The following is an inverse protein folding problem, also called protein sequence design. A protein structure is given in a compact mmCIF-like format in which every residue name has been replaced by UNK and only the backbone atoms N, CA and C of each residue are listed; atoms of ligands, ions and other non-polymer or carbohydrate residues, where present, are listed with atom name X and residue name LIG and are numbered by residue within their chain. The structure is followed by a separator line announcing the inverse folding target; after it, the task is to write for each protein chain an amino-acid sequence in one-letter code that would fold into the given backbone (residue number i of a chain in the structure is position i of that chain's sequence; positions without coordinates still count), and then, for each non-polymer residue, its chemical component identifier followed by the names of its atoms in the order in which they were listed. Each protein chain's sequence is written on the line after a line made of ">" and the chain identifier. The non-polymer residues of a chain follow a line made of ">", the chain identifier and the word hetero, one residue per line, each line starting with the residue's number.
data_IF_076304913906
#
_entry.id   IF_076304913906
#
_cell.length_a   1.000
_cell.length_b   1.000
_cell.length_c   1.000
_cell.angle_alpha   90.00
_cell.angle_beta   90.00
_cell.angle_gamma   90.00
#
_symmetry.space_group_name_H-M   'P 1'
#
loop_
_entity.id
_entity.type
_entity.pdbx_description
1 polymer ?
#
# COMPACT_ATOMS: atom_id res chain seq x y z
N UNK A 1 -12.02 -1.51 7.29
CA UNK A 1 -11.32 -2.28 7.31
C UNK A 1 -11.70 -3.55 5.90
N UNK A 2 -10.33 -3.39 5.14
CA UNK A 2 -10.42 -4.85 4.18
C UNK A 2 -9.65 -5.77 3.81
N UNK A 3 -10.16 -7.24 3.57
CA UNK A 3 -9.12 -8.01 3.84
C UNK A 3 -9.27 -8.36 2.27
N UNK A 4 -7.61 -8.48 1.79
CA UNK A 4 -7.17 -8.07 0.22
C UNK A 4 -6.25 -10.19 -0.21
N UNK A 5 -6.55 -10.73 -1.38
CA UNK A 5 -6.19 -11.75 -1.52
C UNK A 5 -4.97 -11.96 -1.92
N UNK A 6 -4.33 -10.27 -2.60
CA UNK A 6 -2.90 -10.21 -2.89
C UNK A 6 -2.78 -9.10 -3.05
N UNK A 7 -1.13 -8.60 -2.44
CA UNK A 7 -0.77 -7.55 -2.57
C UNK A 7 0.41 -7.76 -3.21
N UNK A 8 0.96 -6.58 -4.25
CA UNK A 8 2.08 -6.66 -4.69
C UNK A 8 2.67 -4.92 -5.75
N UNK A 9 3.85 -4.90 -5.18
CA UNK A 9 4.64 -3.76 -5.93
C UNK A 9 5.02 -3.08 -4.48
N UNK A 10 5.41 -3.46 -3.20
CA UNK A 10 5.62 -2.94 -2.52
C UNK A 10 7.17 -3.19 -2.18
N UNK A 11 7.65 -2.19 -3.18
CA UNK A 11 9.47 -1.96 -3.08
C UNK A 11 9.99 -0.54 -3.71
N UNK A 12 10.97 -0.32 -3.40
CA UNK A 12 11.81 0.69 -3.22
C UNK A 12 12.55 0.49 -4.50
N UNK A 13 12.83 1.42 -5.03
CA UNK A 13 14.52 1.40 -6.03
C UNK A 13 14.91 2.61 -6.36
N UNK A 14 16.64 2.42 -6.11
CA UNK A 14 17.40 3.71 -6.09
C UNK A 14 18.30 3.27 -7.47
N UNK A 15 17.84 4.54 -8.17
CA UNK A 15 18.90 4.46 -9.37
C UNK A 15 20.81 4.60 -9.10
N UNK A 16 21.58 4.10 -9.22
CA UNK A 16 23.24 4.38 -9.20
C UNK A 16 23.46 4.59 -10.40
N UNK A 17 24.25 6.48 -10.02
CA UNK A 17 24.66 7.12 -11.30
C UNK A 17 26.20 6.91 -10.92
N UNK A 18 26.48 6.22 -11.85
CA UNK A 18 28.10 5.62 -12.07
C UNK A 18 28.96 7.24 -13.06
N UNK A 19 30.14 6.82 -11.95
CA UNK A 19 30.98 8.15 -12.63
C UNK A 19 32.45 7.88 -12.88
N UNK A 20 33.07 8.11 -13.06
CA UNK A 20 34.88 7.93 -13.35
C UNK A 20 35.71 9.18 -12.78
N UNK A 21 36.35 8.47 -11.53
CA UNK A 21 37.72 9.85 -11.24
C UNK A 21 38.72 9.65 -12.73
N UNK A 22 39.08 10.44 -13.10
CA UNK A 22 40.35 10.97 -13.86
C UNK A 22 41.26 10.59 -13.35
N UNK A 23 41.89 9.42 -14.12
CA UNK A 23 43.08 8.91 -13.44
C UNK A 23 42.93 7.02 -13.25
N UNK A 24 41.74 6.55 -12.65
CA UNK A 24 41.14 5.36 -12.64
C UNK A 24 40.74 4.82 -13.50
N UNK A 25 41.49 3.55 -14.11
CA UNK A 25 40.92 3.28 -15.65
C UNK A 25 39.78 1.64 -15.07
N UNK A 26 40.06 1.33 -13.76
CA UNK A 26 39.80 0.00 -13.89
C UNK A 26 38.89 -0.02 -12.60
N UNK A 27 38.37 1.04 -12.13
CA UNK A 27 37.10 1.00 -11.21
C UNK A 27 35.82 1.76 -11.56
N UNK A 28 34.55 1.86 -11.83
CA UNK A 28 33.80 2.39 -11.72
C UNK A 28 32.82 2.79 -10.05
N UNK A 29 32.99 4.00 -9.84
CA UNK A 29 32.43 4.62 -8.34
C UNK A 29 30.72 4.22 -8.77
N UNK A 30 29.72 4.28 -8.05
CA UNK A 30 28.53 4.34 -8.14
C UNK A 30 27.62 5.14 -6.48
N UNK A 31 27.31 6.04 -7.30
CA UNK A 31 26.58 6.79 -6.61
C UNK A 31 24.81 7.06 -6.12
N UNK A 32 24.33 6.88 -5.33
CA UNK A 32 22.48 6.82 -5.18
C UNK A 32 22.35 8.23 -5.66
N UNK A 33 21.72 7.67 -6.40
CA UNK A 33 20.49 8.74 -8.15
C UNK A 33 19.42 8.75 -7.40
N UNK A 34 18.55 9.19 -7.96
CA UNK A 34 16.87 9.27 -7.40
C UNK A 34 16.19 7.79 -6.97
N UNK A 35 15.18 7.80 -6.10
CA UNK A 35 14.93 6.76 -5.58
C UNK A 35 13.10 7.01 -5.88
N UNK A 36 12.80 5.60 -6.32
CA UNK A 36 11.66 5.87 -6.87
C UNK A 36 10.60 4.25 -6.35
N UNK A 37 9.32 4.72 -5.75
CA UNK A 37 8.27 4.02 -5.59
C UNK A 37 7.32 3.45 -6.50
N UNK A 38 7.40 1.79 -6.20
CA UNK A 38 6.37 1.37 -7.09
C UNK A 38 5.57 1.10 -6.87
N UNK A 39 4.28 1.40 -7.76
CA UNK A 39 2.64 1.18 -7.72
C UNK A 39 2.19 0.26 -6.89
N UNK A 40 1.96 -0.08 -5.88
CA UNK A 40 1.36 -0.86 -4.79
C UNK A 40 -0.38 -1.63 -6.01
N UNK A 41 -0.10 -2.45 -6.04
CA UNK A 41 -1.49 -3.28 -6.47
C UNK A 41 -2.31 -4.09 -5.28
N UNK A 42 -3.49 -3.91 -4.98
CA UNK A 42 -3.98 -4.63 -3.94
C UNK A 42 -5.44 -5.07 -4.62
N UNK A 43 -5.80 -6.52 -4.63
CA UNK A 43 -6.61 -7.64 -5.11
C UNK A 43 -7.25 -8.27 -4.32
N UNK A 44 -8.94 -7.99 -3.95
CA UNK A 44 -9.81 -8.64 -3.88
C UNK A 44 -11.18 -9.49 -4.08
N UNK A 45 -11.44 -10.37 -3.43
CA UNK A 45 -13.30 -10.29 -4.23
C UNK A 45 -13.88 -9.30 -3.85
N UNK A 46 -14.94 -9.08 -4.89
CA UNK A 46 -16.05 -7.79 -4.89
C UNK A 46 -17.01 -8.48 -3.64
N UNK A 47 -16.85 -7.11 -2.90
CA UNK A 47 -18.11 -7.68 -1.58
C UNK A 47 -19.03 -6.95 -1.60
N UNK A 48 -20.04 -7.58 -1.55
CA UNK A 48 -21.89 -6.49 -2.15
C UNK A 48 -22.05 -5.79 -1.11
N UNK A 49 -21.75 -4.55 -1.03
CA UNK A 49 -22.30 -2.74 -0.48
C UNK A 49 -20.96 -2.02 -0.04
N UNK A 50 -19.93 -3.01 -0.57
CA UNK A 50 -18.71 -2.45 -0.57
C UNK A 50 -18.40 -1.37 -1.62
N UNK A 51 -18.46 -0.03 -1.18
CA UNK A 51 -18.03 0.94 -2.28
C UNK A 51 -17.37 2.21 -2.12
N UNK A 52 -15.96 1.64 -1.04
CA UNK A 52 -15.42 2.81 -0.62
C UNK A 52 -14.06 2.90 -1.21
N UNK A 53 -14.08 1.80 -2.61
CA UNK A 53 -13.43 2.01 -3.61
C UNK A 53 -13.47 3.03 -4.61
N UNK A 54 -14.88 3.03 -5.02
CA UNK A 54 -15.27 3.99 -6.09
C UNK A 54 -15.21 5.43 -5.68
N UNK A 55 -15.80 5.13 -4.41
CA UNK A 55 -15.90 6.42 -3.40
C UNK A 55 -14.23 7.94 -3.47
N UNK A 56 -13.63 6.54 -3.19
CA UNK A 56 -12.05 7.19 -3.13
C UNK A 56 -12.26 7.86 -4.81
N UNK A 57 -11.81 6.74 -5.90
CA UNK A 57 -11.88 7.36 -7.55
C UNK A 57 -13.11 8.79 -7.21
N UNK A 58 -13.79 8.79 -6.72
CA UNK A 58 -14.49 10.05 -7.40
C UNK A 58 -14.08 10.95 -6.68
N UNK A 59 -13.77 10.85 -5.11
CA UNK A 59 -13.02 12.29 -4.43
C UNK A 59 -11.62 12.48 -5.63
N UNK A 60 -10.96 11.91 -6.18
CA UNK A 60 -9.70 11.94 -6.86
C UNK A 60 -10.64 12.77 -8.20
N UNK A 61 -11.35 12.32 -9.07
CA UNK A 61 -12.20 13.05 -9.89
C UNK A 61 -12.65 14.17 -9.62
N UNK A 62 -12.92 14.34 -8.56
CA UNK A 62 -13.67 15.73 -8.18
C UNK A 62 -12.80 16.67 -7.61
N UNK A 63 -11.63 16.29 -7.32
CA UNK A 63 -10.05 17.29 -6.99
C UNK A 63 -9.69 17.72 -8.68
N UNK A 64 -9.78 16.72 -9.15
CA UNK A 64 -9.04 16.51 -10.38
C UNK A 64 -9.99 18.09 -11.43
N UNK A 65 -10.93 18.07 -11.27
CA UNK A 65 -12.00 18.90 -12.14
C UNK A 65 -12.24 20.16 -11.32
N UNK A 66 -11.52 20.33 -9.84
CA UNK A 66 -12.06 21.72 -9.20
C UNK A 66 -12.96 21.47 -8.41
N UNK A 67 -13.73 20.66 -8.49
CA UNK A 67 -15.35 21.25 -7.72
C UNK A 67 -15.07 20.69 -6.16
N UNK A 68 -13.83 20.84 -5.50
CA UNK A 68 -13.32 21.06 -4.18
C UNK A 68 -13.67 19.60 -3.65
N UNK A 69 -12.68 18.85 -2.95
CA UNK A 69 -12.77 17.64 -2.29
C UNK A 69 -13.42 18.32 -0.71
N UNK A 70 -14.41 17.65 -0.87
CA UNK A 70 -15.42 17.25 0.45
C UNK A 70 -14.70 15.95 1.50
N UNK A 71 -13.97 16.95 2.59
CA UNK A 71 -13.18 16.43 3.82
C UNK A 71 -12.39 17.49 4.62
N UNK A 72 -12.40 17.39 5.64
CA UNK A 72 -12.44 17.86 6.92
C UNK A 72 -11.30 19.22 6.41
N UNK A 73 -10.36 18.38 6.15
CA UNK A 73 -8.53 18.57 6.44
C UNK A 73 -7.81 18.80 5.54
N UNK A 74 -8.41 18.81 4.08
CA UNK A 74 -8.11 19.12 2.69
C UNK A 74 -7.26 18.47 1.90
N UNK A 75 -6.51 17.48 2.91
CA UNK A 75 -6.22 16.20 1.86
C UNK A 75 -7.19 15.20 1.19
N UNK A 76 -8.50 15.15 1.01
CA UNK A 76 -9.45 14.49 0.53
C UNK A 76 -9.07 13.91 -0.99
N UNK A 77 -8.21 13.59 -1.47
CA UNK A 77 -8.36 12.07 -2.51
C UNK A 77 -6.57 11.25 -1.94
N UNK A 78 -5.66 12.05 -1.06
CA UNK A 78 -4.38 11.01 -0.74
C UNK A 78 -4.69 10.88 0.51
N UNK A 79 -4.66 9.45 1.18
CA UNK A 79 -4.33 9.01 2.80
C UNK A 79 -3.38 8.01 2.66
N UNK A 80 -3.24 7.98 3.80
CA UNK A 80 -1.84 6.95 4.35
C UNK A 80 -2.89 5.33 4.11
N UNK A 81 -1.96 4.48 4.00
CA UNK A 81 -2.75 3.05 4.28
C UNK A 81 -1.69 2.15 5.21
N UNK A 82 -2.61 2.12 6.00
CA UNK A 82 -1.79 0.76 6.70
C UNK A 82 -2.26 -0.87 6.23
N UNK A 83 -1.31 -1.51 5.76
CA UNK A 83 -0.93 -3.16 5.92
C UNK A 83 -0.70 -3.75 6.32
N UNK A 84 -1.64 -4.75 7.17
CA UNK A 84 -1.11 -5.55 8.00
C UNK A 84 -1.08 -7.13 7.72
N UNK A 85 0.48 -7.31 7.69
CA UNK A 85 0.42 -9.06 8.03
C UNK A 85 0.09 -9.53 8.42
N UNK A 86 -1.21 -10.77 8.84
CA UNK A 86 -1.83 -11.21 9.99
C UNK A 86 -0.79 -12.56 10.36
N UNK A 87 -0.59 -12.59 11.82
CA UNK A 87 0.00 -14.13 11.93
C UNK A 87 -0.80 -14.93 11.58
N UNK A 88 -0.37 -16.33 12.09
CA UNK A 88 -1.27 -17.30 12.07
C UNK A 88 -2.24 -17.52 12.92
N UNK A 89 -3.59 -18.19 12.55
CA UNK A 89 -5.09 -18.60 13.04
C UNK A 89 -4.65 -17.91 14.37
N UNK A 90 -4.75 -17.04 15.62
CA UNK A 90 -4.80 -16.98 16.78
C UNK A 90 -5.92 -18.06 16.98
N UNK A 91 -5.76 -18.96 18.17
CA UNK A 91 -6.76 -19.68 18.91
C UNK A 91 -7.75 -18.71 20.04
N UNK A 92 -8.69 -18.67 19.40
CA UNK A 92 -9.22 -17.43 20.53
C UNK A 92 -9.82 -16.22 19.42
N UNK A 93 -10.64 -15.15 20.17
CA UNK A 93 -11.44 -14.30 19.60
C UNK A 93 -11.66 -13.60 18.48
N UNK A 94 -12.25 -13.86 16.87
CA UNK A 94 -12.04 -12.98 16.03
C UNK A 94 -12.07 -11.75 16.00
N UNK A 95 -10.76 -11.70 15.08
CA UNK A 95 -10.36 -9.84 14.69
C UNK A 95 -11.72 -8.92 14.26
N UNK A 96 -12.15 -8.33 15.16
CA UNK A 96 -13.32 -7.92 14.45
C UNK A 96 -13.04 -6.19 14.00
N UNK A 97 -12.02 -5.60 14.30
CA UNK A 97 -11.09 -4.28 13.84
C UNK A 97 -9.62 -4.16 13.93
N UNK A 98 -9.31 -3.06 13.27
CA UNK A 98 -7.89 -2.84 13.59
C UNK A 98 -7.43 -2.78 14.73
N UNK A 99 -8.00 -2.71 15.91
CA UNK A 99 -7.62 -2.16 17.47
C UNK A 99 -7.58 -3.57 18.04
N UNK A 100 -8.64 -4.55 17.32
CA UNK A 100 -8.06 -5.76 17.86
C UNK A 100 -6.79 -6.44 17.06
N UNK A 101 -6.55 -6.31 16.02
CA UNK A 101 -5.24 -6.63 15.41
C UNK A 101 -4.04 -5.74 16.37
N UNK A 102 -3.93 -4.37 16.22
CA UNK A 102 -2.74 -3.96 17.42
C UNK A 102 -2.93 -5.08 18.99
N UNK A 103 -4.16 -4.57 19.42
CA UNK A 103 -4.04 -4.61 20.89
C UNK A 103 -3.27 -6.10 21.49
N UNK A 104 -3.86 -6.99 20.09
CA UNK A 104 -3.57 -8.34 20.14
C UNK A 104 -2.08 -9.07 20.06
N UNK A 105 -1.71 -7.86 19.09
CA UNK A 105 -0.17 -8.14 18.23
C UNK A 105 -0.08 -9.57 17.22
N UNK A 106 -1.56 -9.22 16.83
CA UNK A 106 -1.70 -10.28 15.56
C UNK A 106 -1.44 -10.30 14.19
N UNK A 107 -0.40 -9.43 13.97
CA UNK A 107 0.47 -9.03 12.82
C UNK A 107 1.68 -9.33 12.91
N UNK A 108 2.18 -10.05 12.00
CA UNK A 108 3.88 -9.99 11.84
C UNK A 108 4.65 -8.44 11.91
N UNK A 109 4.21 -7.74 10.73
CA UNK A 109 4.45 -7.00 9.95
C UNK A 109 3.05 -6.28 9.31
N UNK A 110 3.72 -4.78 9.16
CA UNK A 110 2.86 -3.45 9.26
C UNK A 110 3.89 -3.09 8.12
N UNK A 111 3.15 -2.51 7.24
CA UNK A 111 3.79 -1.57 5.66
C UNK A 111 2.58 -0.13 6.27
N UNK A 112 3.14 0.68 6.10
CA UNK A 112 2.80 1.52 5.97
C UNK A 112 3.07 2.69 4.56
N UNK A 113 1.70 3.03 3.57
CA UNK A 113 1.70 3.74 2.71
C UNK A 113 1.58 4.77 2.40
N UNK A 114 2.53 6.00 2.78
CA UNK A 114 2.34 6.89 2.84
C UNK A 114 1.70 8.07 1.81
N UNK A 115 0.81 8.97 1.59
CA UNK A 115 0.28 9.86 0.74
C UNK A 115 -0.23 8.90 -0.59
N UNK A 116 -0.81 7.95 -0.40
CA UNK A 116 -1.47 7.06 -1.79
C UNK A 116 -3.08 7.50 -1.75
N UNK A 117 -2.49 7.18 -3.42
CA UNK A 117 -4.14 7.94 -4.10
C UNK A 117 -4.40 6.64 -4.79
N UNK A 118 -5.23 6.23 -5.82
CA UNK A 118 -5.69 5.64 -6.74
C UNK A 118 -5.89 6.08 -7.98
N UNK A 119 -4.79 5.48 -8.83
CA UNK A 119 -4.26 5.39 -10.12
C UNK A 119 -5.48 4.37 -11.03
N UNK A 120 -5.46 3.60 -10.73
CA UNK A 120 -6.80 2.38 -11.17
C UNK A 120 -7.39 1.83 -10.38
N UNK A 121 -8.97 1.77 -11.02
CA UNK A 121 -9.57 0.68 -10.47
C UNK A 121 -10.21 -0.39 -11.53
N UNK A 122 -10.02 -1.29 -11.27
CA UNK A 122 -10.87 -2.46 -12.58
C UNK A 122 -11.14 -3.38 -12.03
N UNK A 123 -12.18 -4.01 -12.47
CA UNK A 123 -12.37 -5.42 -12.08
C UNK A 123 -12.44 -6.50 -13.38
N UNK A 124 -12.81 -7.92 -12.90
CA UNK A 124 -12.43 -8.84 -14.00
C UNK A 124 -13.68 -8.82 -14.95
N UNK A 125 -13.34 -10.04 -15.75
CA UNK A 125 -14.73 -9.99 -16.69
C UNK A 125 -15.64 -10.49 -15.82
N UNK A 126 -16.83 -9.66 -16.16
CA UNK A 126 -18.14 -10.71 -16.48
C UNK A 126 -18.81 -11.43 -17.05
N UNK A 127 -18.48 -12.81 -16.75
CA UNK A 127 -19.01 -14.36 -17.92
C UNK A 127 -20.02 -14.51 -16.60
N UNK A 128 -21.30 -15.12 -17.27
CA UNK A 128 -22.58 -15.62 -16.78
C UNK A 128 -22.25 -16.78 -16.66
N UNK A 129 -21.81 -17.52 -17.62
CA UNK A 129 -22.02 -18.67 -17.79
C UNK A 129 -20.75 -19.60 -17.21
N UNK A 130 -19.91 -19.00 -16.71
CA UNK A 130 -18.50 -19.65 -15.66
C UNK A 130 -19.24 -19.09 -14.22
N UNK A 131 -18.60 -20.55 -13.09
CA UNK A 131 -18.69 -20.20 -11.57
C UNK A 131 -17.59 -18.99 -11.12
N UNK A 132 -17.19 -17.91 -11.47
CA UNK A 132 -16.29 -17.17 -11.38
C UNK A 132 -16.56 -15.85 -10.30
N UNK A 133 -15.56 -15.75 -9.16
CA UNK A 133 -15.64 -14.56 -8.42
C UNK A 133 -15.37 -13.28 -9.05
N UNK A 134 -15.76 -12.04 -8.99
CA UNK A 134 -15.81 -11.21 -9.41
C UNK A 134 -14.54 -10.29 -8.50
N UNK A 135 -13.20 -10.26 -8.91
CA UNK A 135 -12.25 -9.42 -8.74
C UNK A 135 -12.17 -8.39 -8.90
N UNK A 136 -11.47 -7.44 -7.95
CA UNK A 136 -11.24 -5.83 -8.02
C UNK A 136 -9.91 -5.69 -7.72
N UNK A 137 -9.72 -4.68 -8.61
CA UNK A 137 -8.08 -4.12 -8.51
C UNK A 137 -7.85 -3.23 -8.43
N UNK A 138 -7.35 -2.59 -7.72
CA UNK A 138 -6.67 -1.29 -7.42
C UNK A 138 -5.41 -1.26 -7.38
N UNK A 139 -4.93 -0.38 -7.86
CA UNK A 139 -3.91 0.55 -7.97
C UNK A 139 -3.44 1.78 -7.47
N UNK A 140 -2.22 1.71 -6.49
CA UNK A 140 -2.32 2.98 -5.65
C UNK A 140 -0.38 3.46 -6.35
N UNK A 141 -0.67 4.69 -6.54
CA UNK A 141 0.55 5.78 -6.64
C UNK A 141 1.13 6.15 -4.80
N UNK A 142 2.35 6.10 -4.38
CA UNK A 142 2.18 6.69 -3.40
C UNK A 142 3.48 7.17 -3.25
N UNK A 143 4.00 8.02 -2.15
CA UNK A 143 5.37 9.09 -2.44
C UNK A 143 6.46 8.75 -1.39
N UNK A 144 5.74 7.32 -0.09
CA UNK A 144 6.68 6.73 1.15
C UNK A 144 6.16 5.30 1.35
N UNK A 145 7.40 4.68 1.66
CA UNK A 145 6.58 3.23 2.16
C UNK A 145 7.75 3.40 4.09
N UNK A 146 7.16 2.67 4.98
CA UNK A 146 7.32 2.87 6.13
C UNK A 146 7.05 0.80 6.51
N UNK A 147 8.14 0.22 6.91
CA UNK A 147 8.11 -1.33 7.60
C UNK A 147 7.80 -1.26 8.93
N UNK A 148 7.46 -1.79 9.75
CA UNK A 148 7.21 -2.29 11.28
C UNK A 148 7.01 -3.35 11.11
N UNK A 149 7.97 -3.69 12.06
CA UNK A 149 7.92 -5.55 12.16
C UNK A 149 7.18 -5.78 13.59
N UNK A 150 6.65 -6.86 13.89
CA UNK A 150 5.47 -7.39 15.07
C UNK A 150 6.82 -7.12 16.44
N UNK A 151 6.70 -6.59 17.54
CA UNK A 151 7.66 -6.98 18.65
C UNK A 151 7.40 -8.33 18.91
N UNK A 152 8.19 -9.31 18.56
CA UNK A 152 7.88 -10.69 19.67
C UNK A 152 8.83 -10.71 20.84
N UNK A 153 8.80 -9.97 21.94
CA UNK A 153 9.55 -9.71 23.04
C UNK A 153 11.04 -9.16 23.16
N UNK A 154 11.10 -8.42 21.65
CA UNK A 154 12.24 -7.61 21.65
C UNK A 154 11.65 -6.09 22.31
N UNK A 155 12.48 -5.06 22.85
CA UNK A 155 11.87 -3.99 23.75
C UNK A 155 11.65 -2.76 22.91
N UNK A 156 12.04 -2.81 21.45
CA UNK A 156 11.78 -1.45 20.67
C UNK A 156 11.32 -1.93 19.24
N UNK A 157 10.27 -1.99 18.66
CA UNK A 157 10.16 -1.79 17.25
C UNK A 157 10.89 -1.15 16.35
N UNK A 158 11.44 -1.88 15.38
CA UNK A 158 12.42 -1.15 14.40
C UNK A 158 11.10 -1.01 13.23
N UNK A 159 11.10 0.18 13.07
CA UNK A 159 10.65 0.69 12.45
C UNK A 159 11.74 1.68 11.06
N UNK A 160 11.74 1.20 9.70
CA UNK A 160 12.43 2.10 8.80
C UNK A 160 11.66 2.63 7.68
N UNK A 161 11.45 4.11 8.20
CA UNK A 161 11.26 4.65 7.61
C UNK A 161 11.93 4.95 6.09
N UNK A 162 11.12 5.04 4.71
CA UNK A 162 12.10 5.44 3.40
C UNK A 162 10.80 6.37 2.70
N UNK A 163 11.00 7.94 2.78
CA UNK A 163 10.36 8.73 2.41
C UNK A 163 11.41 9.84 1.27
#
# INVERSE_FOLDING_TARGET
>A
MGGFTSISGLSISTQGIQYREGGMNTTLHQVPGMTSFNPVTLMRGTILGNDEGIKWMRQLFAAASGEGVPGADGTGYRCHLDIYVLDHPLTGAPLLSTNDIISKNAYKMKFTVHNAWISQLSYSDLNASENGILMETIQLIHEGLSVTLADYGASVPTTETYS
#
